data_IF_099467872083
#
_entry.id   IF_099467872083
#
_cell.length_a   1.000
_cell.length_b   1.000
_cell.length_c   1.000
_cell.angle_alpha   90.00
_cell.angle_beta   90.00
_cell.angle_gamma   90.00
#
_symmetry.space_group_name_H-M   'P 1'
#
loop_
_entity.id
_entity.type
_entity.pdbx_description
1 polymer ?
#
# COMPACT_ATOMS: atom_id res chain seq x y z
N UNK A 1 11.55 -23.92 11.39
CA UNK A 1 12.70 -23.34 10.19
C UNK A 1 11.86 -21.77 9.43
N UNK A 2 12.25 -21.28 10.18
CA UNK A 2 11.77 -19.77 9.84
C UNK A 2 12.42 -19.18 8.06
N UNK A 3 10.90 -19.77 7.36
CA UNK A 3 11.83 -19.20 6.07
C UNK A 3 12.47 -17.86 5.74
N UNK A 4 13.58 -17.76 5.26
CA UNK A 4 13.74 -16.62 4.93
C UNK A 4 13.14 -15.35 4.36
N UNK A 5 13.10 -15.83 3.14
CA UNK A 5 11.83 -15.38 2.56
C UNK A 5 10.40 -15.05 3.29
N UNK A 6 9.57 -15.55 4.33
CA UNK A 6 8.72 -15.38 5.23
C UNK A 6 9.04 -13.84 5.82
N UNK A 7 10.56 -14.31 6.24
CA UNK A 7 10.86 -12.16 7.24
C UNK A 7 11.08 -11.50 6.40
N UNK A 8 11.75 -11.81 4.79
CA UNK A 8 11.72 -10.28 3.88
C UNK A 8 10.01 -10.18 3.98
N UNK A 9 9.14 -10.82 3.39
CA UNK A 9 7.72 -10.44 3.26
C UNK A 9 7.22 -9.37 4.12
N UNK A 10 7.39 -10.01 5.41
CA UNK A 10 6.67 -9.37 6.94
C UNK A 10 6.96 -8.00 7.21
N UNK A 11 8.46 -7.72 6.19
CA UNK A 11 9.13 -6.52 6.99
C UNK A 11 8.54 -5.44 5.40
N UNK A 12 8.23 -6.44 3.91
CA UNK A 12 7.67 -5.48 3.25
C UNK A 12 6.55 -5.36 3.61
N UNK A 13 5.59 -6.32 4.14
CA UNK A 13 4.13 -5.98 4.60
C UNK A 13 4.22 -4.80 5.69
N UNK A 14 5.23 -4.84 6.66
CA UNK A 14 5.31 -3.90 7.52
C UNK A 14 5.27 -2.21 7.24
N UNK A 15 6.72 -2.19 6.20
CA UNK A 15 6.86 -1.13 5.24
C UNK A 15 5.29 -0.38 4.71
N UNK A 16 4.83 -1.29 3.76
CA UNK A 16 3.71 -0.56 3.06
C UNK A 16 2.52 -0.56 4.08
N UNK A 17 2.60 -1.09 5.12
CA UNK A 17 1.60 -0.71 6.41
C UNK A 17 2.11 0.74 6.78
N UNK A 18 2.95 0.85 7.26
CA UNK A 18 3.74 2.29 7.31
C UNK A 18 3.46 3.65 6.44
N UNK A 19 3.52 2.94 5.44
CA UNK A 19 2.84 3.91 3.96
C UNK A 19 1.66 4.08 4.06
N UNK A 20 0.85 3.23 4.32
CA UNK A 20 -0.48 2.92 4.16
C UNK A 20 -1.44 4.17 5.62
N UNK A 21 -0.84 3.96 6.61
CA UNK A 21 -1.07 5.01 7.95
C UNK A 21 -0.56 6.45 7.59
N UNK A 22 0.73 6.83 6.60
CA UNK A 22 1.19 7.60 6.50
C UNK A 22 0.04 8.41 5.40
N UNK A 23 -0.08 7.69 4.47
CA UNK A 23 -1.03 8.13 3.31
C UNK A 23 -2.36 8.53 4.11
N UNK A 24 -3.06 8.26 5.22
CA UNK A 24 -4.03 7.90 5.78
C UNK A 24 -3.95 9.44 7.06
N UNK A 25 -3.12 9.75 7.51
CA UNK A 25 -2.49 11.19 8.36
C UNK A 25 -2.23 12.23 7.31
N UNK A 26 -2.30 11.62 5.96
CA UNK A 26 -1.95 13.07 5.16
C UNK A 26 -0.84 13.41 4.91
N UNK A 27 0.48 12.35 5.00
CA UNK A 27 1.48 12.42 5.03
C UNK A 27 1.65 12.43 3.26
N UNK A 28 2.60 12.87 2.87
CA UNK A 28 2.99 13.05 0.75
C UNK A 28 4.54 12.02 0.82
N UNK A 29 5.03 11.67 1.97
CA UNK A 29 6.47 10.83 1.48
C UNK A 29 5.78 9.50 0.32
N UNK A 30 5.10 8.71 1.09
CA UNK A 30 4.65 7.32 0.44
C UNK A 30 4.08 7.84 -1.04
N UNK A 31 3.79 8.71 -1.36
CA UNK A 31 2.95 9.25 -3.06
C UNK A 31 3.98 9.37 -3.78
N UNK A 32 3.48 8.50 -4.95
CA UNK A 32 4.21 8.21 -6.22
C UNK A 32 4.23 9.98 -6.81
N UNK A 33 5.24 10.18 -7.62
CA UNK A 33 5.23 10.69 -8.52
C UNK A 33 4.22 11.70 -8.71
N UNK A 34 3.37 10.92 -9.53
CA UNK A 34 2.31 10.95 -10.24
C UNK A 34 1.58 11.78 -9.16
N UNK A 35 0.95 11.16 -8.16
CA UNK A 35 0.18 11.26 -7.33
C UNK A 35 0.92 12.71 -6.16
N UNK A 36 2.00 12.81 -6.54
CA UNK A 36 2.59 14.07 -5.70
C UNK A 36 2.23 15.62 -6.77
N UNK A 37 2.61 15.25 -7.99
CA UNK A 37 2.10 16.34 -9.28
C UNK A 37 0.46 16.37 -8.99
N UNK A 38 -0.27 15.37 -8.67
CA UNK A 38 -1.46 15.79 -8.40
C UNK A 38 -1.94 16.88 -7.38
N UNK A 39 -1.53 16.51 -6.69
CA UNK A 39 -1.77 17.48 -4.83
C UNK A 39 -0.68 18.44 -5.00
N UNK A 40 -0.25 18.54 -6.03
CA UNK A 40 0.67 19.88 -5.71
C UNK A 40 -0.22 20.69 -6.88
N UNK A 41 -0.82 20.08 -8.08
CA UNK A 41 -1.39 20.68 -8.79
C UNK A 41 -2.70 21.58 -8.03
N UNK A 42 -3.38 20.40 -7.44
CA UNK A 42 -4.44 20.71 -6.87
C UNK A 42 -4.21 22.29 -5.58
N UNK A 43 -3.16 21.98 -4.67
CA UNK A 43 -2.79 22.78 -3.99
C UNK A 43 -2.57 24.52 -4.68
N UNK A 44 -1.68 24.18 -5.74
CA UNK A 44 -1.90 25.59 -6.49
C UNK A 44 -2.80 26.09 -7.38
N UNK A 45 -3.96 25.25 -7.98
CA UNK A 45 -5.14 25.62 -8.44
C UNK A 45 -6.11 26.15 -7.19
N UNK A 46 -5.86 25.46 -6.48
CA UNK A 46 -7.12 25.67 -4.90
C UNK A 46 -6.37 27.07 -4.79
N UNK A 47 -5.09 27.55 -4.33
CA UNK A 47 -5.02 28.74 -3.66
C UNK A 47 -4.96 30.10 -4.96
N UNK A 48 -5.01 29.72 -6.61
CA UNK A 48 -4.91 30.69 -7.67
C UNK A 48 -6.61 30.83 -7.53
N UNK A 49 -7.58 30.48 -7.20
CA UNK A 49 -8.94 30.12 -6.95
C UNK A 49 -9.12 31.05 -5.96
N UNK A 50 -9.04 30.86 -4.57
CA UNK A 50 -9.08 32.05 -3.84
C UNK A 50 -9.10 33.12 -3.75
N UNK A 51 -7.62 33.43 -4.23
CA UNK A 51 -6.84 34.62 -4.48
C UNK A 51 -8.02 35.51 -5.70
N UNK A 52 -8.85 34.43 -6.35
CA UNK A 52 -9.65 34.92 -7.16
C UNK A 52 -10.99 34.53 -6.81
N UNK A 53 -11.49 34.90 -5.44
CA UNK A 53 -12.24 34.71 -4.71
C UNK A 53 -13.29 33.47 -5.53
N UNK A 54 -13.12 32.27 -5.88
CA UNK A 54 -13.46 31.29 -6.40
C UNK A 54 -13.52 30.31 -5.62
N UNK A 55 -14.68 29.34 -5.91
CA UNK A 55 -14.67 28.05 -5.04
C UNK A 55 -13.79 26.99 -5.22
N UNK A 56 -12.71 26.31 -4.52
CA UNK A 56 -11.95 25.56 -4.30
C UNK A 56 -12.34 24.19 -4.51
N UNK A 57 -13.76 23.75 -3.91
CA UNK A 57 -14.12 22.80 -4.14
C UNK A 57 -14.27 21.48 -5.29
N UNK A 58 -13.49 22.03 -6.35
CA UNK A 58 -13.50 21.43 -7.35
C UNK A 58 -11.70 20.44 -7.23
N UNK A 59 -10.87 20.96 -6.52
CA UNK A 59 -9.45 21.02 -6.31
C UNK A 59 -9.72 20.08 -4.94
N UNK A 60 -10.64 20.47 -4.03
CA UNK A 60 -10.35 19.45 -2.91
C UNK A 60 -11.05 18.43 -3.11
N UNK A 61 -12.04 18.48 -4.17
CA UNK A 61 -12.26 16.59 -4.48
C UNK A 61 -11.44 15.94 -5.56
N UNK A 62 -10.18 16.82 -5.83
CA UNK A 62 -8.98 16.33 -6.66
C UNK A 62 -7.98 15.58 -5.37
N UNK A 63 -7.86 15.96 -4.47
CA UNK A 63 -7.25 16.28 -3.17
C UNK A 63 -7.47 14.80 -2.31
N UNK A 64 -9.29 14.61 -2.44
CA UNK A 64 -9.62 13.45 -1.77
C UNK A 64 -9.50 12.02 -3.17
N UNK A 65 -9.63 12.57 -4.17
CA UNK A 65 -9.40 11.69 -5.06
C UNK A 65 -7.97 11.00 -4.93
N UNK A 66 -7.26 11.56 -5.09
CA UNK A 66 -5.57 11.56 -4.92
C UNK A 66 -5.32 10.71 -4.03
N UNK A 67 -6.44 11.23 -2.61
CA UNK A 67 -6.00 10.09 -1.47
C UNK A 67 -6.51 9.00 -1.68
N UNK A 68 -7.72 8.99 -1.84
CA UNK A 68 -8.38 7.50 -2.03
C UNK A 68 -7.61 6.36 -2.82
N UNK A 69 -7.02 6.90 -4.18
CA UNK A 69 -6.47 6.25 -4.92
C UNK A 69 -5.04 5.36 -4.43
N UNK A 70 -4.45 6.77 -3.91
CA UNK A 70 -3.26 6.43 -3.26
C UNK A 70 -3.42 4.89 -2.24
N UNK A 71 -4.53 4.99 -1.55
CA UNK A 71 -5.01 4.12 -0.63
C UNK A 71 -5.25 2.91 -0.73
N UNK A 72 -5.93 2.85 -2.20
CA UNK A 72 -6.36 1.83 -3.09
C UNK A 72 -5.41 0.79 -3.44
N UNK A 73 -4.34 1.81 -4.23
CA UNK A 73 -2.84 1.22 -4.58
C UNK A 73 -1.99 0.31 -3.51
N UNK A 74 -2.23 1.13 -2.39
CA UNK A 74 -1.37 0.32 -1.18
C UNK A 74 -1.76 -0.56 -0.91
N UNK A 75 -3.17 -1.28 -0.75
CA UNK A 75 -4.14 -2.03 -0.47
C UNK A 75 -4.28 -2.73 -1.02
N UNK A 76 -4.21 -2.94 -2.24
CA UNK A 76 -3.81 -3.56 -3.45
C UNK A 76 -2.44 -4.49 -3.54
N UNK A 77 -1.41 -3.31 -2.98
CA UNK A 77 0.32 -3.88 -2.83
C UNK A 77 0.13 -5.07 -1.73
N UNK A 78 -0.51 -4.39 -0.44
CA UNK A 78 -0.36 -5.12 1.05
C UNK A 78 -1.21 -6.46 0.79
N UNK A 79 -2.37 -6.86 0.14
CA UNK A 79 -2.90 -7.95 -0.11
C UNK A 79 -2.32 -8.89 -1.14
N UNK A 80 -1.50 -8.33 -2.07
CA UNK A 80 -0.07 -9.23 -3.17
C UNK A 80 0.76 -9.91 -1.81
N UNK A 81 0.85 -9.11 -0.96
CA UNK A 81 2.24 -9.89 -0.22
C UNK A 81 1.99 -10.63 0.73
N UNK A 82 0.49 -10.24 0.97
CA UNK A 82 -0.33 -11.10 1.90
C UNK A 82 -0.34 -12.85 1.42
N UNK A 83 -0.95 -12.53 0.17
CA UNK A 83 -1.30 -13.60 -0.73
C UNK A 83 0.07 -14.85 -0.73
N UNK A 84 0.75 -14.00 -1.08
CA UNK A 84 2.59 -14.54 -1.49
C UNK A 84 3.04 -15.21 0.02
N UNK A 85 3.06 -14.76 0.73
CA UNK A 85 3.40 -15.06 2.16
C UNK A 85 2.26 -16.48 2.62
N UNK A 86 0.97 -16.36 2.49
CA UNK A 86 0.05 -17.37 2.74
C UNK A 86 0.60 -18.61 1.52
N UNK A 87 0.96 -18.44 0.26
CA UNK A 87 1.85 -19.25 -0.39
C UNK A 87 2.85 -19.91 -0.11
N UNK A 88 3.72 -19.32 0.05
CA UNK A 88 4.74 -20.03 1.21
C UNK A 88 5.14 -20.82 2.13
N UNK A 89 3.78 -20.67 3.20
CA UNK A 89 3.24 -21.42 4.35
C UNK A 89 2.51 -22.11 3.60
N UNK A 90 1.64 -22.24 2.79
CA UNK A 90 1.14 -23.24 2.62
C UNK A 90 2.17 -24.61 1.77
N UNK A 91 2.98 -24.28 0.81
CA UNK A 91 3.87 -25.03 0.53
C UNK A 91 4.54 -25.61 1.47
N UNK A 92 5.49 -25.17 2.54
CA UNK A 92 6.37 -25.47 3.67
C UNK A 92 5.24 -26.66 4.33
N UNK A 93 4.01 -26.38 4.64
CA UNK A 93 2.86 -27.23 5.08
C UNK A 93 3.15 -28.30 4.41
N UNK A 94 2.90 -28.73 2.94
CA UNK A 94 2.81 -29.43 1.81
C UNK A 94 3.76 -30.58 1.98
N UNK A 95 4.88 -29.52 1.76
CA UNK A 95 6.23 -30.63 1.73
C UNK A 95 6.33 -31.57 3.21
N UNK A 96 6.04 -30.76 4.59
CA UNK A 96 5.72 -31.42 5.64
C UNK A 96 4.89 -32.34 5.97
N UNK A 97 3.92 -32.52 5.02
CA UNK A 97 2.85 -33.46 5.23
C UNK A 97 3.39 -34.80 4.02
N UNK A 98 3.94 -34.09 2.80
CA UNK A 98 4.75 -35.42 2.27
C UNK A 98 5.78 -36.65 2.83
N UNK A 99 6.81 -35.40 4.06
CA UNK A 99 7.92 -36.22 4.70
C UNK A 99 7.39 -37.12 5.60
N UNK A 100 6.18 -36.64 5.91
CA UNK A 100 5.39 -37.52 7.02
C UNK A 100 4.85 -38.63 6.52
N UNK A 101 4.39 -38.47 5.04
CA UNK A 101 3.63 -39.50 5.05
C UNK A 101 4.67 -40.67 3.89
N UNK A 102 6.15 -40.42 3.88
CA UNK A 102 7.52 -40.74 3.34
C UNK A 102 8.16 -41.52 4.61
N UNK A 103 7.73 -41.16 5.74
CA UNK A 103 8.43 -41.97 7.19
C UNK A 103 7.37 -41.96 8.03
N UNK A 104 6.62 -43.18 7.92
CA UNK A 104 5.99 -43.63 9.59
C UNK A 104 5.41 -44.92 8.51
N UNK A 105 5.97 -45.98 8.51
CA UNK A 105 6.44 -47.29 8.61
C UNK A 105 7.85 -47.71 8.83
#
# INVERSE_FOLDING_TARGET
MGNADTRRLDREISKTTRKLEAVRKGEMWPLTSAERRAVIGALAGGSYRVLRGKSTGREENRLDSVASSAETRLTAELTALHMERQRIVREAARAKAAKKSQGWW
#
